data_IF_210094516878
#
_entry.id   IF_210094516878
#
_cell.length_a   1.000
_cell.length_b   1.000
_cell.length_c   1.000
_cell.angle_alpha   90.00
_cell.angle_beta   90.00
_cell.angle_gamma   90.00
#
_symmetry.space_group_name_H-M   'P 1'
#
loop_
_entity.id
_entity.type
_entity.pdbx_description
1 polymer ?
#
# COMPACT_ATOMS: atom_id res chain seq x y z
N UNK A 1 -14.44 -20.53 -13.44
CA UNK A 1 -13.25 -20.84 -12.34
C UNK A 1 -12.50 -19.39 -12.13
N UNK A 2 -13.49 -18.63 -11.11
CA UNK A 2 -12.87 -16.97 -10.75
C UNK A 2 -11.18 -17.01 -10.08
N UNK A 3 -10.11 -16.91 -11.24
CA UNK A 3 -8.89 -17.32 -10.28
C UNK A 3 -8.85 -15.54 -10.05
N UNK A 4 -8.33 -15.11 -8.80
CA UNK A 4 -7.82 -14.11 -8.09
C UNK A 4 -6.61 -14.35 -8.35
N UNK A 5 -6.10 -12.98 -8.90
CA UNK A 5 -4.46 -12.92 -9.09
C UNK A 5 -4.27 -12.24 -8.02
N UNK A 6 -4.91 -11.34 -6.92
CA UNK A 6 -4.47 -11.09 -5.94
C UNK A 6 -5.18 -11.20 -4.48
N UNK A 7 -4.07 -11.09 -3.82
CA UNK A 7 -5.06 -10.90 -1.92
C UNK A 7 -5.17 -9.47 -2.21
N UNK A 8 -6.99 -9.01 -1.86
CA UNK A 8 -7.19 -7.34 -1.63
C UNK A 8 -8.49 -7.50 -0.26
N UNK A 9 -8.08 -6.36 0.87
CA UNK A 9 -8.20 -6.16 2.01
C UNK A 9 -8.81 -4.81 1.47
N UNK A 10 -10.26 -4.37 2.01
CA UNK A 10 -10.51 -2.79 1.92
C UNK A 10 -10.62 -3.07 3.00
N UNK A 11 -10.50 -1.17 3.78
CA UNK A 11 -10.34 -0.86 5.45
C UNK A 11 -11.21 0.75 4.95
N UNK A 12 -12.84 0.58 5.01
CA UNK A 12 -13.53 1.97 4.84
C UNK A 12 -12.92 2.64 6.17
N UNK A 13 -13.24 2.32 6.96
CA UNK A 13 -13.32 3.06 8.49
C UNK A 13 -11.69 3.56 8.83
N UNK A 14 -10.36 3.72 7.70
CA UNK A 14 -9.26 3.76 8.18
C UNK A 14 -8.67 4.66 6.93
N UNK A 15 -7.91 6.13 7.18
CA UNK A 15 -7.42 6.62 6.31
C UNK A 15 -6.29 6.03 5.65
N UNK A 16 -5.14 6.36 4.81
CA UNK A 16 -4.67 5.96 4.23
C UNK A 16 -3.02 5.71 4.84
N UNK A 17 -2.60 6.80 5.85
CA UNK A 17 -1.43 6.76 6.49
C UNK A 17 -1.87 5.43 7.56
N UNK A 18 -3.27 5.69 8.59
CA UNK A 18 -2.90 4.36 9.58
C UNK A 18 -3.03 3.31 9.12
N UNK A 19 -3.78 2.97 7.75
CA UNK A 19 -3.67 1.88 7.13
C UNK A 19 -2.85 1.18 6.68
N UNK A 20 -1.61 1.82 5.88
CA UNK A 20 0.10 1.79 5.74
C UNK A 20 0.54 1.40 6.99
N UNK A 21 0.83 2.31 8.29
CA UNK A 21 1.27 1.66 10.00
C UNK A 21 0.86 0.51 10.04
N UNK A 22 -0.68 0.16 10.27
CA UNK A 22 -0.87 -1.49 10.58
C UNK A 22 -0.29 -2.25 10.00
N UNK A 23 -0.65 -2.20 8.33
CA UNK A 23 -0.53 -3.38 7.81
C UNK A 23 1.76 -3.45 8.25
N UNK A 24 2.20 -2.63 8.13
CA UNK A 24 3.25 -2.57 8.04
C UNK A 24 3.99 -3.19 9.50
N UNK A 25 3.16 -2.93 10.29
CA UNK A 25 3.54 -3.84 12.07
C UNK A 25 2.95 -5.15 12.10
N UNK A 26 1.79 -5.17 11.43
CA UNK A 26 1.36 -6.67 11.72
C UNK A 26 2.12 -7.38 10.63
N UNK A 27 2.64 -6.96 9.58
CA UNK A 27 3.41 -7.85 8.56
C UNK A 27 5.07 -7.65 9.33
N UNK A 28 5.02 -7.22 10.21
CA UNK A 28 6.22 -7.16 10.86
C UNK A 28 6.31 -7.99 11.97
N UNK A 29 5.09 -8.39 12.44
CA UNK A 29 5.13 -9.41 13.75
C UNK A 29 5.35 -10.90 13.47
N UNK A 30 4.27 -10.82 12.33
CA UNK A 30 4.61 -12.10 11.22
C UNK A 30 6.18 -12.47 10.56
N UNK A 31 6.91 -11.70 10.62
CA UNK A 31 8.04 -11.65 10.30
C UNK A 31 8.88 -11.23 8.41
N UNK A 32 7.49 -10.44 8.29
CA UNK A 32 7.74 -9.65 6.84
C UNK A 32 7.83 -8.41 6.63
N UNK A 33 9.57 -8.23 7.07
CA UNK A 33 10.27 -6.52 7.14
C UNK A 33 9.80 -5.89 5.41
N UNK A 34 9.41 -4.79 5.68
CA UNK A 34 9.11 -3.73 4.42
C UNK A 34 10.41 -2.91 4.24
N UNK A 35 10.90 -3.56 2.83
CA UNK A 35 12.75 -3.05 2.64
C UNK A 35 12.73 -1.51 2.34
N UNK A 36 11.24 -1.53 0.77
CA UNK A 36 11.31 -0.23 0.24
C UNK A 36 10.02 0.21 0.19
N UNK A 37 9.93 1.28 0.05
CA UNK A 37 8.36 1.96 0.04
C UNK A 37 8.37 3.18 -1.45
N UNK A 38 7.78 3.06 -2.05
CA UNK A 38 7.64 4.09 -3.18
C UNK A 38 6.23 4.68 -3.60
N UNK A 39 5.91 5.52 -3.52
CA UNK A 39 4.91 6.64 -3.57
C UNK A 39 5.11 7.28 -4.94
N UNK A 40 3.76 6.58 -5.03
CA UNK A 40 3.69 6.44 -6.60
C UNK A 40 3.12 7.95 -7.54
N UNK A 41 2.35 8.32 -6.51
CA UNK A 41 1.82 9.97 -6.86
C UNK A 41 2.46 10.79 -6.99
N UNK A 42 3.87 10.68 -6.27
CA UNK A 42 4.78 11.60 -6.13
C UNK A 42 5.66 11.35 -7.45
N UNK A 43 6.15 10.39 -7.52
CA UNK A 43 6.68 9.72 -8.68
C UNK A 43 6.17 10.38 -9.93
N UNK A 44 5.10 10.09 -10.55
CA UNK A 44 4.01 10.55 -11.39
C UNK A 44 3.66 11.75 -11.34
N UNK A 45 3.80 12.74 -10.20
CA UNK A 45 3.91 14.52 -10.77
C UNK A 45 5.25 14.44 -11.29
N UNK A 46 6.48 13.81 -10.18
CA UNK A 46 7.94 14.33 -10.61
C UNK A 46 7.71 14.20 -12.21
N UNK A 47 7.46 12.89 -12.45
CA UNK A 47 8.40 11.94 -14.06
C UNK A 47 7.13 12.75 -14.86
N UNK A 48 5.85 12.53 -14.86
CA UNK A 48 4.78 13.08 -15.83
C UNK A 48 4.19 14.27 -15.84
N UNK A 49 3.95 15.19 -14.64
CA UNK A 49 3.56 15.98 -14.65
C UNK A 49 1.83 15.98 -14.65
N UNK A 50 1.47 14.70 -13.54
CA UNK A 50 0.18 14.00 -13.41
C UNK A 50 -0.60 14.15 -12.27
N UNK A 51 -1.18 14.71 -11.15
CA UNK A 51 -1.98 14.63 -10.54
C UNK A 51 -3.45 13.75 -10.09
N UNK A 52 -3.82 13.34 -8.99
CA UNK A 52 -4.33 12.41 -8.61
C UNK A 52 -5.10 12.72 -7.49
#
# INVERSE_FOLDING_TARGET
MEIRYALVKELPEMDYDHAVERTTELLAEEGFGVLTEIDVKATFKKKLDLDF
#
